data_IF_942486489321
#
_entry.id   IF_942486489321
#
_cell.length_a   1.000
_cell.length_b   1.000
_cell.length_c   1.000
_cell.angle_alpha   90.00
_cell.angle_beta   90.00
_cell.angle_gamma   90.00
#
_symmetry.space_group_name_H-M   'P 1'
#
loop_
_entity.id
_entity.type
_entity.pdbx_description
1 polymer ?
#
# COMPACT_ATOMS: atom_id res chain seq x y z
N UNK A 1 3.00 1.38 22.30
CA UNK A 1 2.56 2.07 21.03
C UNK A 1 2.02 3.11 20.66
N UNK A 2 2.30 4.23 20.28
CA UNK A 2 1.24 4.98 20.23
C UNK A 2 0.33 5.03 19.51
N UNK A 3 -1.05 4.79 20.31
CA UNK A 3 -2.16 4.66 19.20
C UNK A 3 -2.73 5.61 17.71
N UNK A 4 -1.82 5.20 16.54
CA UNK A 4 -2.18 6.26 15.47
C UNK A 4 -3.77 6.35 14.70
N UNK A 5 -4.04 5.39 15.48
CA UNK A 5 -5.73 5.25 15.30
C UNK A 5 -6.61 6.24 16.25
N UNK A 6 -6.67 6.86 17.15
CA UNK A 6 -6.89 7.05 18.45
C UNK A 6 -8.32 8.18 18.60
N UNK A 7 -9.07 7.07 18.45
CA UNK A 7 -10.21 6.90 18.61
C UNK A 7 -11.45 7.36 17.04
N UNK A 8 -10.52 7.47 15.98
CA UNK A 8 -10.74 7.53 14.43
C UNK A 8 -11.70 6.31 14.40
N UNK A 9 -11.16 5.30 14.51
CA UNK A 9 -11.51 3.91 14.17
C UNK A 9 -12.28 2.81 14.46
N UNK A 10 -13.21 1.90 14.29
CA UNK A 10 -14.01 0.82 15.06
C UNK A 10 -12.69 -0.11 15.64
N UNK A 11 -11.73 -0.71 14.70
CA UNK A 11 -11.77 -1.76 14.46
C UNK A 11 -9.99 -1.59 13.87
N UNK A 12 -8.77 -0.45 15.09
CA UNK A 12 -7.50 -0.30 14.13
C UNK A 12 -6.91 -1.62 13.95
N UNK A 13 -6.89 -2.30 14.78
CA UNK A 13 -6.20 -3.64 14.36
C UNK A 13 -6.38 -4.35 13.55
N UNK A 14 -7.53 -4.42 12.96
CA UNK A 14 -7.69 -4.98 11.35
C UNK A 14 -7.23 -4.26 9.92
N UNK A 15 -7.43 -2.86 10.25
CA UNK A 15 -7.32 -2.16 9.26
C UNK A 15 -5.70 -1.95 9.22
N UNK A 16 -5.23 -2.25 10.21
CA UNK A 16 -3.76 -2.22 10.08
C UNK A 16 -3.83 -3.40 9.82
N UNK A 17 -3.82 -4.78 10.08
CA UNK A 17 -3.32 -6.07 9.36
C UNK A 17 -3.42 -6.14 8.04
N UNK A 18 -4.71 -5.69 7.28
CA UNK A 18 -4.73 -5.34 6.36
C UNK A 18 -4.11 -4.43 5.56
N UNK A 19 -3.64 -3.24 6.30
CA UNK A 19 -2.90 -2.36 5.27
C UNK A 19 -1.75 -3.44 5.01
N UNK A 20 -0.67 -3.80 6.38
CA UNK A 20 0.50 -5.07 6.23
C UNK A 20 0.56 -5.90 5.28
N UNK A 21 -0.93 -6.67 5.53
CA UNK A 21 -1.01 -8.01 4.28
C UNK A 21 -1.26 -6.99 3.07
N UNK A 22 -1.78 -6.17 2.52
CA UNK A 22 -1.65 -5.51 0.99
C UNK A 22 -0.11 -4.93 0.85
N UNK A 23 0.78 -4.25 1.62
CA UNK A 23 1.62 -3.94 1.33
C UNK A 23 2.82 -5.17 1.10
N UNK A 24 2.74 -6.07 2.43
CA UNK A 24 3.71 -7.14 1.54
C UNK A 24 3.51 -8.23 0.30
N UNK A 25 2.03 -8.46 -0.29
CA UNK A 25 1.29 -8.53 -1.42
C UNK A 25 1.93 -7.96 -2.26
N UNK A 26 2.07 -6.80 -2.62
CA UNK A 26 2.38 -5.40 -3.62
C UNK A 26 4.27 -5.70 -3.68
N UNK A 27 4.78 -5.87 -2.15
CA UNK A 27 6.57 -6.28 -2.22
C UNK A 27 7.02 -7.55 -2.91
N UNK A 28 5.73 -8.81 -2.40
CA UNK A 28 6.60 -9.86 -3.26
C UNK A 28 5.74 -9.97 -4.89
N UNK A 29 4.97 -9.09 -5.39
CA UNK A 29 4.70 -9.21 -6.53
C UNK A 29 5.83 -8.06 -7.42
N UNK A 30 6.09 -6.87 -6.52
CA UNK A 30 7.82 -6.30 -6.78
C UNK A 30 8.97 -7.10 -7.01
N UNK A 31 9.45 -7.98 -6.32
CA UNK A 31 10.30 -9.02 -6.48
C UNK A 31 10.24 -9.94 -7.48
N UNK A 32 9.08 -10.60 -7.91
CA UNK A 32 8.28 -11.63 -8.74
C UNK A 32 8.99 -10.30 -9.87
N UNK A 33 8.30 -9.19 -10.30
CA UNK A 33 8.77 -8.43 -11.42
C UNK A 33 10.35 -8.68 -11.51
N UNK A 34 10.73 -8.16 -10.16
CA UNK A 34 12.42 -8.00 -10.67
C UNK A 34 13.18 -9.03 -10.88
N UNK A 35 12.60 -10.30 -10.24
CA UNK A 35 13.36 -11.51 -10.78
C UNK A 35 13.05 -12.18 -12.13
N UNK A 36 11.74 -12.12 -13.03
CA UNK A 36 11.78 -11.95 -14.05
C UNK A 36 12.51 -11.29 -15.01
N UNK A 37 12.38 -10.00 -14.93
CA UNK A 37 13.47 -9.13 -15.33
C UNK A 37 15.01 -9.52 -15.64
N UNK A 38 15.33 -10.16 -14.50
CA UNK A 38 16.93 -10.27 -14.43
C UNK A 38 17.08 -12.09 -14.32
N UNK A 39 16.17 -12.57 -14.46
CA UNK A 39 16.98 -14.15 -14.63
C UNK A 39 15.68 -15.01 -15.59
N UNK A 40 14.87 -14.42 -16.50
CA UNK A 40 14.53 -14.85 -17.98
C UNK A 40 14.66 -14.40 -18.80
N UNK A 41 15.61 -15.40 -19.53
CA UNK A 41 16.60 -15.00 -20.60
C UNK A 41 15.78 -14.96 -22.17
N UNK A 42 14.59 -15.43 -22.06
CA UNK A 42 13.64 -15.02 -22.92
C UNK A 42 13.09 -14.01 -22.93
N UNK A 43 13.20 -12.76 -22.40
CA UNK A 43 12.45 -11.68 -22.22
C UNK A 43 12.96 -10.90 -23.25
N UNK A 44 12.60 -10.19 -24.17
CA UNK A 44 13.38 -9.37 -24.71
C UNK A 44 13.31 -7.95 -24.15
N UNK A 45 14.56 -7.04 -24.07
CA UNK A 45 15.13 -6.07 -23.30
C UNK A 45 14.30 -5.21 -23.20
N UNK A 46 13.49 -4.66 -23.95
CA UNK A 46 12.35 -4.18 -23.99
C UNK A 46 11.47 -4.18 -22.64
N UNK A 47 10.90 -5.47 -22.71
CA UNK A 47 9.82 -6.68 -21.65
C UNK A 47 10.82 -6.06 -20.19
N UNK A 48 11.89 -6.44 -20.60
CA UNK A 48 12.73 -6.31 -19.32
C UNK A 48 12.89 -4.72 -18.54
N UNK A 49 13.12 -3.77 -19.45
CA UNK A 49 13.22 -2.45 -19.05
C UNK A 49 12.00 -2.38 -17.99
N UNK A 50 10.88 -2.80 -18.96
CA UNK A 50 9.21 -2.71 -18.54
C UNK A 50 8.69 -2.80 -16.99
N UNK A 51 9.14 -4.02 -17.00
CA UNK A 51 9.30 -5.01 -15.75
C UNK A 51 10.09 -4.60 -14.42
N UNK A 52 11.50 -3.79 -14.59
CA UNK A 52 11.62 -3.06 -13.63
C UNK A 52 10.88 -1.81 -13.49
N UNK A 53 10.22 -1.32 -14.55
CA UNK A 53 9.45 -0.10 -14.18
C UNK A 53 8.37 -0.69 -12.73
N UNK A 54 7.84 -1.95 -13.83
CA UNK A 54 6.92 -2.19 -13.15
C UNK A 54 6.99 -2.49 -11.16
N UNK A 55 8.11 -3.15 -11.32
CA UNK A 55 8.92 -3.72 -10.31
C UNK A 55 8.96 -2.45 -9.18
N UNK A 56 9.45 -1.25 -9.54
CA UNK A 56 9.94 -0.05 -8.87
C UNK A 56 8.84 0.62 -8.36
N UNK A 57 7.46 0.55 -9.37
CA UNK A 57 6.30 1.77 -9.08
C UNK A 57 5.36 0.63 -7.95
N UNK A 58 5.29 -0.72 -8.00
CA UNK A 58 4.84 -1.40 -6.82
C UNK A 58 5.17 -1.29 -5.98
N UNK A 59 6.86 -1.27 -5.77
CA UNK A 59 7.66 -1.08 -4.74
C UNK A 59 7.15 0.03 -3.82
N UNK A 60 7.07 1.22 -4.73
CA UNK A 60 6.75 2.35 -4.24
C UNK A 60 5.53 2.67 -3.73
N UNK A 61 4.37 1.64 -4.09
CA UNK A 61 2.80 1.71 -3.74
C UNK A 61 3.25 1.05 -2.45
N UNK A 62 3.86 0.23 -1.79
CA UNK A 62 3.62 -1.13 -1.31
C UNK A 62 4.43 -0.27 0.52
N UNK A 63 4.95 0.98 -0.33
CA UNK A 63 5.69 1.57 0.88
C UNK A 63 4.54 3.08 1.40
N UNK A 64 4.37 3.81 0.26
CA UNK A 64 3.10 4.77 0.16
C UNK A 64 1.90 4.79 0.34
N UNK A 65 1.54 3.48 0.04
CA UNK A 65 0.16 3.66 0.18
C UNK A 65 -0.26 3.16 2.17
N UNK A 66 0.99 2.18 2.65
CA UNK A 66 0.46 2.78 4.27
C UNK A 66 0.51 3.60 4.93
N UNK A 67 2.02 4.58 4.31
CA UNK A 67 2.21 5.76 4.86
C UNK A 67 1.00 6.63 4.41
N UNK A 68 0.38 6.52 3.44
CA UNK A 68 -0.71 7.95 3.07
C UNK A 68 -1.85 7.33 3.65
N UNK A 69 -2.14 6.38 3.90
CA UNK A 69 -3.67 5.98 4.84
C UNK A 69 -3.05 6.06 6.41
N UNK A 70 -2.07 6.16 6.71
CA UNK A 70 -1.59 6.39 8.20
C UNK A 70 -1.92 7.89 8.24
N UNK A 71 -1.79 8.64 7.41
CA UNK A 71 -1.25 9.70 7.21
C UNK A 71 -2.82 10.64 7.31
N UNK A 72 -3.84 10.15 6.05
CA UNK A 72 -4.57 10.81 5.74
C UNK A 72 -6.07 9.95 6.89
N UNK A 73 -5.55 8.70 8.10
CA UNK A 73 -6.65 8.63 9.08
C UNK A 73 -5.94 9.73 10.23
N UNK A 74 -4.56 9.97 10.38
CA UNK A 74 -4.43 11.20 11.43
C UNK A 74 -5.18 12.29 11.04
N UNK A 75 -5.59 12.53 9.62
CA UNK A 75 -5.25 13.78 9.37
C UNK A 75 -7.08 14.19 9.13
N UNK A 76 -7.52 13.52 8.80
CA UNK A 76 -9.46 12.96 8.62
C UNK A 76 -10.23 14.41 8.50
N UNK A 77 -10.30 15.33 8.99
CA UNK A 77 -10.81 16.45 9.65
C UNK A 77 -10.09 17.17 8.83
N UNK A 78 -9.21 17.62 8.24
CA UNK A 78 -8.72 18.13 7.29
C UNK A 78 -8.43 17.14 5.50
N UNK A 79 -8.79 15.90 5.05
CA UNK A 79 -9.45 15.22 4.34
C UNK A 79 -10.25 14.26 3.92
N UNK A 80 -11.66 14.71 4.68
CA UNK A 80 -12.36 13.47 4.62
C UNK A 80 -12.69 13.15 3.95
N UNK A 81 -13.11 13.43 2.46
CA UNK A 81 -13.28 12.65 1.27
C UNK A 81 -12.32 11.28 0.62
N UNK A 82 -11.09 11.96 1.31
CA UNK A 82 -9.80 10.67 0.89
C UNK A 82 -9.65 9.93 2.00
N UNK A 83 -9.80 10.01 3.21
CA UNK A 83 -10.37 8.89 3.98
C UNK A 83 -11.59 8.32 4.27
N UNK A 84 -12.30 8.73 3.37
CA UNK A 84 -13.44 7.84 2.88
C UNK A 84 -13.18 6.98 1.63
N UNK A 85 -12.28 7.56 0.89
CA UNK A 85 -11.58 6.37 -0.25
C UNK A 85 -11.04 5.46 0.33
N UNK A 86 -9.81 5.83 1.15
CA UNK A 86 -8.84 4.92 1.23
C UNK A 86 -9.12 3.86 2.74
N UNK A 87 -10.71 4.51 3.24
CA UNK A 87 -10.95 3.15 4.52
C UNK A 87 -12.58 3.46 4.47
N UNK A 88 -12.72 2.10 4.75
CA UNK A 88 -14.48 1.84 4.32
C UNK A 88 -15.24 2.59 5.36
N UNK A 89 -15.80 3.49 4.67
CA UNK A 89 -16.58 4.53 5.59
C UNK A 89 -17.23 4.09 7.06
N UNK A 90 -17.86 3.06 7.01
CA UNK A 90 -18.07 1.78 8.26
C UNK A 90 -17.13 1.24 9.05
N UNK A 91 -15.82 1.59 9.01
CA UNK A 91 -15.03 1.68 9.62
C UNK A 91 -14.53 2.58 11.02
N UNK A 92 -15.19 3.94 10.44
CA UNK A 92 -15.10 5.04 11.53
C UNK A 92 -15.91 4.96 12.52
N UNK A 93 -15.62 5.45 13.59
CA UNK A 93 -16.62 5.91 14.96
C UNK A 93 -17.04 6.69 14.24
N UNK A 94 -18.70 6.65 14.73
CA UNK A 94 -19.54 7.76 13.96
C UNK A 94 -19.83 8.67 15.14
#
# INVERSE_FOLDING_TARGET
>A
MKDYFNGNIKNPKELFIELWFFALILFCIAIFFLLTALFYDNCEFSARVLLIIFSVLTFVFSIGYPIITIHVVKNREKYPRLAMLLVKPNRFND
#
